data_IF_029528127421
#
_entry.id   IF_029528127421
#
_cell.length_a   1.000
_cell.length_b   1.000
_cell.length_c   1.000
_cell.angle_alpha   90.00
_cell.angle_beta   90.00
_cell.angle_gamma   90.00
#
_symmetry.space_group_name_H-M   'P 1'
#
loop_
_entity.id
_entity.type
_entity.pdbx_description
1 polymer ?
#
# COMPACT_ATOMS: atom_id res chain seq x y z
N UNK A 1 -19.37 79.79 -20.47
CA UNK A 1 -18.83 78.87 -21.52
C UNK A 1 -18.55 77.21 -21.19
N UNK A 2 -19.73 76.84 -21.41
CA UNK A 2 -19.77 76.08 -23.04
C UNK A 2 -18.89 74.76 -22.84
N UNK A 3 -19.53 73.42 -22.42
CA UNK A 3 -19.65 72.13 -23.49
C UNK A 3 -18.26 71.10 -23.88
N UNK A 4 -18.36 70.22 -23.84
CA UNK A 4 -19.02 69.31 -24.47
C UNK A 4 -18.74 67.76 -23.47
N UNK A 5 -19.68 67.06 -22.58
CA UNK A 5 -21.31 66.00 -22.85
C UNK A 5 -20.28 65.10 -23.87
N UNK A 6 -21.19 63.74 -22.97
CA UNK A 6 -21.15 62.53 -23.33
C UNK A 6 -20.31 61.38 -23.66
N UNK A 7 -20.21 60.32 -23.28
CA UNK A 7 -21.38 59.51 -22.98
C UNK A 7 -21.26 57.98 -22.79
N UNK A 8 -21.56 57.45 -21.92
CA UNK A 8 -22.06 55.78 -21.77
C UNK A 8 -22.31 54.85 -23.00
N UNK A 9 -21.80 53.82 -22.71
CA UNK A 9 -21.98 52.70 -23.63
C UNK A 9 -21.92 51.43 -23.30
N UNK A 10 -22.73 50.91 -22.40
CA UNK A 10 -22.17 49.15 -22.35
C UNK A 10 -21.80 48.52 -23.45
N UNK A 11 -20.89 47.39 -23.38
CA UNK A 11 -20.69 46.15 -24.53
C UNK A 11 -20.76 45.24 -23.66
N UNK A 12 -22.03 44.58 -23.49
CA UNK A 12 -22.13 43.03 -23.17
C UNK A 12 -22.27 42.45 -25.17
N UNK A 13 -20.71 41.56 -24.85
CA UNK A 13 -21.20 40.01 -25.84
C UNK A 13 -19.94 39.47 -25.11
N UNK A 14 -20.71 38.43 -24.79
CA UNK A 14 -21.28 37.05 -25.13
C UNK A 14 -19.96 36.42 -25.87
N UNK A 15 -19.67 35.08 -25.56
CA UNK A 15 -19.06 33.64 -26.17
C UNK A 15 -18.09 33.90 -27.52
N UNK A 16 -17.02 33.14 -26.96
CA UNK A 16 -16.65 31.91 -27.70
C UNK A 16 -16.34 30.81 -27.13
N UNK A 17 -16.72 30.10 -27.05
CA UNK A 17 -16.34 28.58 -26.92
C UNK A 17 -15.18 28.07 -27.46
N UNK A 18 -13.84 27.72 -26.90
CA UNK A 18 -12.92 27.24 -26.85
C UNK A 18 -12.20 25.89 -26.33
N UNK A 19 -13.35 25.31 -26.88
CA UNK A 19 -13.14 23.46 -26.22
C UNK A 19 -12.12 23.27 -26.81
N UNK A 20 -11.13 23.23 -26.39
CA UNK A 20 -9.78 22.04 -26.53
C UNK A 20 -10.23 21.06 -25.77
N UNK A 21 -11.09 19.64 -26.08
CA UNK A 21 -11.54 18.57 -25.97
C UNK A 21 -10.39 17.81 -26.85
N UNK A 22 -9.20 17.76 -25.71
CA UNK A 22 -7.76 17.14 -25.93
C UNK A 22 -8.72 15.41 -25.87
N UNK A 23 -9.28 14.87 -26.93
CA UNK A 23 -9.44 13.97 -26.92
C UNK A 23 -8.63 12.61 -26.61
N UNK A 24 -8.37 12.46 -25.50
CA UNK A 24 -7.35 11.41 -25.18
C UNK A 24 -7.92 9.92 -25.78
N UNK A 25 -7.09 9.94 -26.81
CA UNK A 25 -6.79 8.57 -27.98
C UNK A 25 -6.15 7.80 -26.97
N UNK A 26 -7.04 6.43 -26.87
CA UNK A 26 -6.58 5.62 -25.99
C UNK A 26 -5.34 5.15 -26.87
N UNK A 27 -3.99 5.45 -26.42
CA UNK A 27 -2.71 4.69 -26.87
C UNK A 27 -2.65 3.71 -25.88
N UNK A 28 -3.35 2.69 -26.21
CA UNK A 28 -3.28 1.06 -26.00
C UNK A 28 -2.10 0.87 -26.91
N UNK A 29 -0.82 1.22 -26.44
CA UNK A 29 0.54 0.79 -26.85
C UNK A 29 1.52 0.74 -24.99
N UNK A 30 1.31 -0.74 -24.86
CA UNK A 30 2.30 -1.28 -23.83
C UNK A 30 3.33 -0.41 -24.33
N UNK A 31 4.11 0.11 -23.30
CA UNK A 31 5.40 0.61 -23.28
C UNK A 31 6.19 -1.03 -23.24
N UNK A 32 6.78 -1.20 -24.28
CA UNK A 32 7.53 -2.95 -23.91
C UNK A 32 8.83 -2.14 -22.40
N UNK A 33 8.14 -2.63 -21.68
CA UNK A 33 9.67 -2.62 -20.61
C UNK A 33 10.21 -3.57 -21.03
N UNK A 34 11.63 -3.34 -21.80
CA UNK A 34 12.90 -3.99 -21.83
C UNK A 34 13.34 -4.10 -20.38
N UNK A 35 12.99 -5.52 -20.17
CA UNK A 35 12.55 -5.72 -18.81
C UNK A 35 13.99 -5.85 -18.17
N UNK A 36 13.68 -5.59 -17.21
CA UNK A 36 14.84 -5.71 -15.85
C UNK A 36 15.69 -7.35 -16.09
N UNK A 37 14.38 -8.41 -16.49
CA UNK A 37 14.70 -10.00 -16.69
C UNK A 37 15.59 -9.75 -18.10
N UNK A 38 15.59 -8.94 -18.83
CA UNK A 38 16.36 -9.31 -19.74
C UNK A 38 17.96 -8.90 -19.82
N UNK A 39 18.38 -7.86 -18.90
CA UNK A 39 19.76 -7.94 -18.47
C UNK A 39 19.94 -8.69 -17.41
N UNK A 40 19.17 -9.83 -16.97
CA UNK A 40 19.49 -10.98 -15.70
C UNK A 40 19.41 -12.10 -16.78
N UNK A 41 17.89 -12.53 -17.65
CA UNK A 41 17.95 -13.52 -18.30
C UNK A 41 18.77 -13.85 -19.45
N UNK A 42 19.59 -12.67 -19.83
CA UNK A 42 20.85 -13.28 -21.07
C UNK A 42 21.85 -14.25 -20.22
N UNK A 43 21.78 -14.27 -19.23
CA UNK A 43 22.33 -15.38 -18.13
C UNK A 43 21.84 -16.66 -17.76
N UNK A 44 20.45 -16.95 -18.07
CA UNK A 44 20.03 -17.63 -16.96
C UNK A 44 19.11 -18.56 -18.59
N UNK A 45 19.54 -19.34 -19.40
CA UNK A 45 18.89 -20.44 -20.03
C UNK A 45 18.43 -21.26 -19.23
N UNK A 46 17.07 -21.12 -18.01
CA UNK A 46 16.61 -22.38 -18.00
C UNK A 46 16.01 -23.53 -19.09
N UNK A 47 16.63 -24.43 -19.44
CA UNK A 47 15.63 -25.53 -19.72
C UNK A 47 15.39 -26.30 -18.72
N UNK A 48 14.15 -26.79 -18.30
CA UNK A 48 13.63 -27.29 -17.70
C UNK A 48 14.36 -29.01 -17.47
N UNK A 49 14.30 -29.39 -16.24
CA UNK A 49 15.31 -30.91 -15.96
C UNK A 49 15.68 -31.12 -14.96
N UNK A 50 15.47 -31.15 -13.80
CA UNK A 50 16.46 -31.78 -12.60
C UNK A 50 17.84 -31.07 -11.77
N UNK A 51 17.25 -30.83 -10.65
CA UNK A 51 18.06 -30.83 -9.45
C UNK A 51 19.63 -31.04 -9.52
N UNK A 52 20.79 -30.42 -9.28
CA UNK A 52 21.91 -30.18 -8.89
C UNK A 52 22.55 -28.89 -8.18
N UNK A 53 22.93 -29.28 -6.66
CA UNK A 53 23.60 -28.42 -5.84
C UNK A 53 24.10 -27.03 -6.51
N UNK A 54 24.21 -25.88 -5.56
CA UNK A 54 25.14 -24.80 -5.48
C UNK A 54 26.35 -24.37 -6.09
N UNK A 55 26.09 -23.90 -7.03
CA UNK A 55 28.13 -23.78 -7.71
C UNK A 55 27.79 -22.10 -7.67
N UNK A 56 29.12 -21.90 -7.17
CA UNK A 56 29.76 -20.66 -7.35
C UNK A 56 30.07 -20.39 -8.76
N UNK A 57 29.01 -19.13 -9.22
CA UNK A 57 30.16 -18.74 -10.60
C UNK A 57 30.29 -17.01 -10.00
N UNK A 58 31.60 -17.46 -9.59
CA UNK A 58 32.49 -16.03 -9.55
C UNK A 58 33.03 -16.08 -10.83
N UNK A 59 32.52 -14.93 -11.59
CA UNK A 59 33.49 -13.87 -12.68
C UNK A 59 32.59 -13.05 -12.36
N UNK A 60 32.98 -11.87 -11.75
CA UNK A 60 32.47 -10.46 -11.79
C UNK A 60 33.72 -9.66 -12.53
N UNK A 61 33.27 -9.66 -14.10
CA UNK A 61 33.59 -8.21 -14.79
C UNK A 61 32.34 -7.41 -14.61
N UNK A 62 32.63 -6.40 -13.43
CA UNK A 62 31.57 -5.72 -13.21
C UNK A 62 31.99 -4.74 -14.79
N UNK A 63 31.17 -4.66 -15.96
CA UNK A 63 31.23 -3.17 -16.32
C UNK A 63 31.29 -2.15 -15.45
N UNK A 64 31.99 -1.39 -14.65
CA UNK A 64 31.23 0.03 -14.07
C UNK A 64 30.43 0.98 -14.66
N UNK A 65 30.66 1.21 -16.31
CA UNK A 65 30.14 1.90 -17.03
C UNK A 65 28.04 1.26 -17.14
N UNK A 66 28.07 -0.16 -16.94
CA UNK A 66 26.65 -0.73 -16.82
C UNK A 66 25.74 -0.63 -16.04
N UNK A 67 26.80 -0.88 -14.56
CA UNK A 67 26.44 -0.57 -13.28
C UNK A 67 25.85 1.23 -13.14
N UNK A 68 26.51 1.91 -13.62
CA UNK A 68 26.40 3.37 -13.30
C UNK A 68 24.69 3.55 -14.35
N UNK A 69 24.87 2.62 -15.42
CA UNK A 69 23.92 3.19 -16.59
C UNK A 69 22.46 1.99 -15.99
N UNK A 70 22.41 1.44 -14.85
CA UNK A 70 21.54 0.75 -14.62
C UNK A 70 21.10 2.06 -13.51
N UNK A 71 21.98 2.16 -11.99
CA UNK A 71 21.68 3.21 -11.56
C UNK A 71 20.94 4.38 -12.03
N UNK A 72 21.05 5.08 -12.98
CA UNK A 72 20.82 5.64 -13.72
C UNK A 72 19.07 6.14 -14.18
N UNK A 73 19.16 4.66 -15.07
CA UNK A 73 18.08 4.09 -15.39
C UNK A 73 17.00 3.96 -14.69
N UNK A 74 17.10 3.32 -13.13
CA UNK A 74 16.48 3.18 -11.89
C UNK A 74 15.90 4.20 -11.68
N UNK A 75 17.01 5.55 -11.48
CA UNK A 75 16.42 6.42 -10.76
C UNK A 75 15.87 7.59 -12.06
N UNK A 76 15.53 7.20 -13.01
CA UNK A 76 14.69 7.96 -13.99
C UNK A 76 13.53 6.98 -13.92
N UNK A 77 13.81 5.95 -14.23
CA UNK A 77 12.19 5.30 -13.86
C UNK A 77 11.09 5.45 -12.41
N UNK A 78 12.14 5.58 -11.41
CA UNK A 78 11.68 6.03 -10.18
C UNK A 78 10.68 7.42 -10.25
N UNK A 79 11.70 8.26 -11.23
CA UNK A 79 11.78 9.85 -10.91
C UNK A 79 10.09 10.04 -11.56
N UNK A 80 10.13 9.69 -12.77
CA UNK A 80 8.90 9.50 -13.94
C UNK A 80 7.91 8.81 -13.01
N UNK A 81 7.72 7.63 -12.29
CA UNK A 81 6.58 6.99 -11.54
C UNK A 81 6.10 7.93 -10.53
N UNK A 82 7.01 8.29 -9.83
CA UNK A 82 6.59 9.12 -8.86
C UNK A 82 5.56 10.75 -8.95
N UNK A 83 6.42 11.07 -10.42
CA UNK A 83 5.73 12.44 -10.44
C UNK A 83 4.71 12.69 -11.28
N UNK A 84 4.31 11.34 -12.02
CA UNK A 84 2.73 10.93 -12.58
C UNK A 84 1.63 10.56 -11.32
N UNK A 85 0.64 12.03 -11.30
CA UNK A 85 -0.04 11.48 -10.14
C UNK A 85 -1.78 12.40 -10.89
N UNK A 86 -3.09 11.92 -10.69
CA UNK A 86 -3.97 12.13 -10.74
C UNK A 86 -4.66 13.19 -10.21
N UNK A 87 -5.55 14.16 -10.44
CA UNK A 87 -6.50 15.26 -9.66
C UNK A 87 -7.15 14.57 -8.41
N UNK A 88 -7.54 13.26 -8.79
CA UNK A 88 -8.60 12.34 -7.60
C UNK A 88 -6.66 12.11 -6.58
N UNK A 89 -5.85 11.60 -6.54
CA UNK A 89 -4.47 10.97 -6.15
C UNK A 89 -4.37 12.04 -5.19
N UNK A 90 -4.43 13.15 -5.79
CA UNK A 90 -3.93 14.62 -4.91
C UNK A 90 -5.11 14.86 -3.92
N UNK A 91 -6.17 15.10 -4.12
CA UNK A 91 -7.06 15.18 -3.44
C UNK A 91 -7.62 14.31 -1.93
N UNK A 92 -7.06 12.72 -2.48
CA UNK A 92 -6.68 11.65 -1.32
C UNK A 92 -5.95 11.82 -0.66
N UNK A 93 -4.44 12.30 -1.06
CA UNK A 93 -3.78 12.74 -0.49
C UNK A 93 -3.88 14.04 0.70
N UNK A 94 -4.24 14.76 0.02
CA UNK A 94 -4.67 16.12 1.01
C UNK A 94 -5.65 15.77 2.00
N UNK A 95 -6.26 15.46 1.77
CA UNK A 95 -7.09 14.84 3.33
C UNK A 95 -6.41 14.03 3.94
N UNK A 96 -5.88 12.76 3.56
CA UNK A 96 -4.98 11.83 4.26
C UNK A 96 -4.39 12.48 5.23
N UNK A 97 -3.40 13.33 4.33
CA UNK A 97 -1.80 14.19 5.31
C UNK A 97 -2.53 15.14 6.54
N UNK A 98 -3.82 16.00 5.76
CA UNK A 98 -4.57 16.64 7.59
C UNK A 98 -5.10 15.60 8.02
N UNK A 99 -5.94 14.75 7.93
CA UNK A 99 -6.46 13.90 9.08
C UNK A 99 -4.64 13.65 10.12
N UNK A 100 -4.10 12.77 9.28
CA UNK A 100 -2.47 12.48 9.96
C UNK A 100 -2.01 13.87 10.57
N UNK A 101 -1.72 15.11 10.17
CA UNK A 101 -1.31 15.92 10.98
C UNK A 101 -2.51 16.17 12.61
N UNK A 102 -3.72 16.17 11.83
CA UNK A 102 -4.87 16.31 13.60
C UNK A 102 -4.38 15.17 14.45
N UNK A 103 -4.14 13.97 13.79
CA UNK A 103 -4.04 12.78 14.45
C UNK A 103 -2.71 12.67 15.89
N UNK A 104 -1.64 13.59 15.15
CA UNK A 104 -0.46 13.68 15.56
C UNK A 104 -0.61 14.83 16.60
N UNK A 105 -1.44 15.59 16.80
CA UNK A 105 -1.77 16.49 17.93
C UNK A 105 -3.18 15.52 19.51
N UNK A 106 -4.16 15.26 18.29
CA UNK A 106 -5.25 14.66 19.47
C UNK A 106 -4.77 13.07 19.54
N UNK A 107 -4.30 12.73 20.82
CA UNK A 107 -4.05 11.03 21.59
C UNK A 107 -4.64 10.54 20.52
N UNK A 108 -4.98 9.55 20.14
CA UNK A 108 -6.08 8.77 20.28
C UNK A 108 -6.33 7.80 20.92
N UNK A 109 -7.34 7.66 21.53
CA UNK A 109 -7.52 6.70 23.03
C UNK A 109 -7.96 5.46 22.64
N UNK A 110 -6.60 4.78 22.12
CA UNK A 110 -6.37 3.23 21.46
C UNK A 110 -6.31 2.07 22.80
N UNK A 111 -7.34 1.52 22.75
CA UNK A 111 -7.60 0.13 23.35
C UNK A 111 -6.97 -1.03 23.37
N UNK A 112 -6.17 -0.53 22.37
CA UNK A 112 -4.90 -1.52 21.63
C UNK A 112 -3.95 -2.14 22.87
N UNK A 113 -3.77 -2.92 23.79
CA UNK A 113 -2.80 -3.09 24.82
C UNK A 113 -1.45 -3.40 24.59
N UNK A 114 -0.75 -3.03 23.68
CA UNK A 114 0.38 -3.55 23.49
C UNK A 114 0.93 -1.97 22.72
N UNK A 115 1.59 -1.23 23.48
CA UNK A 115 2.44 -0.15 22.89
C UNK A 115 3.49 -0.15 24.37
N UNK A 116 5.01 -0.01 23.30
CA UNK A 116 5.96 -0.51 23.54
C UNK A 116 6.81 0.84 23.52
N UNK A 117 6.38 1.91 22.49
CA UNK A 117 7.12 3.47 22.35
C UNK A 117 5.87 4.06 21.65
N UNK A 118 6.72 5.64 21.40
CA UNK A 118 5.76 7.03 20.64
C UNK A 118 4.87 6.67 19.45
N UNK A 119 4.75 5.44 18.93
CA UNK A 119 4.37 5.17 17.73
C UNK A 119 2.41 5.04 17.97
N UNK A 120 1.90 6.05 17.02
CA UNK A 120 0.63 5.72 16.84
C UNK A 120 0.01 4.05 16.55
N UNK A 121 -1.36 3.55 17.38
CA UNK A 121 -1.73 2.30 16.64
C UNK A 121 -2.00 2.19 15.38
N UNK A 122 -0.85 1.63 14.50
CA UNK A 122 -1.40 1.27 12.93
C UNK A 122 -2.78 1.10 12.49
N UNK A 123 -3.58 0.04 13.41
CA UNK A 123 -4.85 -0.37 13.24
C UNK A 123 -6.18 1.07 13.69
N UNK A 124 -5.42 1.45 15.15
CA UNK A 124 -6.85 2.07 14.80
C UNK A 124 -6.53 4.03 13.86
N UNK A 125 -5.17 4.44 13.55
CA UNK A 125 -4.89 5.33 12.35
C UNK A 125 -5.54 4.82 11.41
N UNK A 126 -5.28 3.84 10.77
CA UNK A 126 -5.91 3.27 9.67
C UNK A 126 -7.34 3.73 9.77
N UNK A 127 -8.41 2.99 10.91
CA UNK A 127 -10.00 3.19 10.90
C UNK A 127 -10.40 4.79 10.85
N UNK A 128 -9.34 5.48 11.79
CA UNK A 128 -9.33 7.19 12.13
C UNK A 128 -9.42 7.78 10.54
N UNK A 129 -8.44 7.33 9.78
CA UNK A 129 -8.29 7.93 8.00
C UNK A 129 -9.51 7.52 7.13
N UNK A 130 -9.65 6.29 7.66
CA UNK A 130 -10.46 5.40 6.49
C UNK A 130 -12.53 5.86 6.79
N UNK A 131 -12.15 6.41 8.39
CA UNK A 131 -13.89 6.95 9.28
C UNK A 131 -13.96 8.36 8.34
N UNK A 132 -12.46 9.32 8.79
CA UNK A 132 -12.96 10.71 8.20
C UNK A 132 -12.82 11.23 6.38
N UNK A 133 -12.45 9.81 5.79
CA UNK A 133 -12.03 10.10 4.25
C UNK A 133 -13.94 9.66 4.31
N UNK A 134 -14.08 8.58 4.67
CA UNK A 134 -15.87 8.41 4.41
C UNK A 134 -16.47 9.80 4.41
N UNK A 135 -16.45 10.28 6.22
CA UNK A 135 -17.14 11.68 6.52
C UNK A 135 -16.84 12.70 5.32
N UNK A 136 -15.92 12.79 4.65
CA UNK A 136 -15.78 13.88 3.63
C UNK A 136 -15.95 13.03 1.99
N UNK A 137 -16.72 12.23 2.38
CA UNK A 137 -17.57 11.33 1.08
C UNK A 137 -16.56 10.37 -0.02
N UNK A 138 -15.65 10.02 0.75
CA UNK A 138 -14.77 9.24 -0.37
C UNK A 138 -14.86 7.78 0.44
N UNK A 139 -14.93 6.61 -1.09
CA UNK A 139 -15.36 5.91 -0.89
C UNK A 139 -13.72 4.85 -0.19
N UNK A 140 -13.73 4.75 1.06
CA UNK A 140 -12.38 4.41 1.41
C UNK A 140 -12.68 2.98 2.52
N UNK A 141 -11.67 1.86 1.99
CA UNK A 141 -11.66 0.29 2.93
C UNK A 141 -10.57 0.77 3.33
N UNK A 142 -10.44 -0.52 4.65
CA UNK A 142 -9.46 -1.28 5.10
C UNK A 142 -9.87 -2.64 4.44
N UNK A 143 -8.29 -2.62 3.88
CA UNK A 143 -8.08 -3.93 2.92
C UNK A 143 -7.11 -4.88 3.77
N UNK A 144 -7.71 -6.47 3.90
CA UNK A 144 -6.68 -7.11 4.30
C UNK A 144 -6.30 -8.25 3.15
N UNK A 145 -4.87 -8.41 3.04
CA UNK A 145 -4.49 -9.11 1.96
C UNK A 145 -4.01 -10.49 2.47
N UNK A 146 -4.43 -11.35 2.03
CA UNK A 146 -3.50 -12.65 2.88
C UNK A 146 -3.38 -13.74 1.63
N UNK A 147 -1.96 -14.28 1.27
CA UNK A 147 -1.37 -15.47 0.66
C UNK A 147 -0.77 -16.53 1.58
N UNK A 148 -0.75 -17.50 0.88
CA UNK A 148 -0.50 -18.67 1.04
C UNK A 148 1.25 -18.86 0.63
N UNK A 149 2.14 -19.67 1.39
CA UNK A 149 3.61 -20.10 1.17
C UNK A 149 3.35 -20.57 0.10
N UNK A 150 4.96 -20.14 -1.00
CA UNK A 150 5.23 -20.68 -1.97
C UNK A 150 6.76 -21.52 -1.79
N UNK A 151 7.42 -21.92 -2.77
CA UNK A 151 8.58 -21.90 -3.07
C UNK A 151 9.64 -20.86 -2.75
N UNK A 152 8.95 -19.73 -3.31
CA UNK A 152 9.86 -18.92 -3.28
C UNK A 152 9.68 -17.31 -2.33
N UNK A 153 7.89 -17.34 -2.23
CA UNK A 153 7.91 -16.59 -0.66
C UNK A 153 6.89 -17.16 0.44
N UNK A 154 7.13 -16.98 1.76
CA UNK A 154 6.59 -17.51 2.84
C UNK A 154 4.95 -16.98 2.54
N UNK A 155 4.41 -17.24 3.99
CA UNK A 155 2.70 -17.27 3.81
C UNK A 155 2.91 -15.80 4.51
N UNK A 156 1.94 -14.66 4.51
CA UNK A 156 1.76 -13.41 5.48
C UNK A 156 0.38 -12.81 4.90
N UNK A 157 -0.13 -12.05 6.12
CA UNK A 157 -1.36 -10.94 5.33
C UNK A 157 -0.62 -9.38 6.05
N UNK A 158 -1.03 -8.72 5.23
CA UNK A 158 -0.82 -7.34 5.32
C UNK A 158 -2.48 -6.41 5.49
N UNK A 159 -2.29 -5.70 6.13
CA UNK A 159 -3.52 -4.60 6.14
C UNK A 159 -3.20 -2.91 5.30
N UNK A 160 -3.95 -2.63 4.46
CA UNK A 160 -3.55 -1.62 3.97
C UNK A 160 -5.02 -0.59 3.50
N UNK A 161 -5.13 0.88 3.16
CA UNK A 161 -6.34 1.42 2.84
C UNK A 161 -6.77 1.70 1.32
N UNK A 162 -7.84 1.00 0.71
CA UNK A 162 -8.08 1.54 -0.50
C UNK A 162 -9.82 2.32 -0.55
N UNK A 163 -8.84 3.71 -1.63
CA UNK A 163 -10.08 4.26 -2.02
C UNK A 163 -10.18 4.06 -3.36
N UNK A 164 -11.77 3.92 -3.43
CA UNK A 164 -12.43 3.86 -4.74
C UNK A 164 -13.20 5.06 -5.32
N UNK A 165 -12.84 5.09 -6.82
CA UNK A 165 -13.60 6.39 -7.72
C UNK A 165 -14.43 5.56 -8.28
N UNK A 166 -15.82 5.54 -8.17
CA UNK A 166 -16.61 5.03 -8.98
C UNK A 166 -16.50 6.01 -10.48
N UNK A 167 -15.85 6.07 -11.44
CA UNK A 167 -16.63 6.47 -12.88
C UNK A 167 -17.37 6.36 -13.71
N UNK A 168 -18.15 7.06 -13.87
CA UNK A 168 -19.60 7.03 -14.52
C UNK A 168 -19.84 6.43 -16.00
N UNK A 169 -18.61 6.24 -16.21
CA UNK A 169 -18.00 5.86 -17.69
C UNK A 169 -18.79 4.01 -17.88
N UNK A 170 -19.26 4.04 -19.46
CA UNK A 170 -19.90 2.58 -19.96
C UNK A 170 -19.59 1.47 -19.78
N UNK A 171 -18.11 1.47 -18.94
CA UNK A 171 -17.38 0.59 -18.78
C UNK A 171 -16.96 0.08 -17.48
N UNK A 172 -17.90 0.41 -16.69
CA UNK A 172 -17.87 -0.09 -15.19
C UNK A 172 -16.96 0.02 -14.63
N UNK A 173 -15.46 0.63 -15.14
CA UNK A 173 -14.26 1.01 -14.58
C UNK A 173 -14.13 1.29 -13.32
N UNK A 174 -13.84 1.13 -11.59
CA UNK A 174 -14.21 1.70 -11.16
C UNK A 174 -12.16 2.14 -10.85
N UNK A 175 -11.82 2.87 -10.36
CA UNK A 175 -10.20 3.75 -9.88
C UNK A 175 -9.81 3.46 -8.94
N UNK A 176 -9.02 2.78 -8.56
CA UNK A 176 -8.60 2.34 -7.34
C UNK A 176 -7.35 3.28 -6.61
N UNK A 177 -7.22 3.60 -5.56
CA UNK A 177 -5.83 4.25 -5.33
C UNK A 177 -5.61 3.87 -3.73
N UNK A 178 -4.54 3.22 -3.40
CA UNK A 178 -3.80 2.78 -2.26
C UNK A 178 -3.43 4.26 -1.43
N UNK A 179 -3.39 3.76 -0.20
CA UNK A 179 -3.24 4.00 0.93
C UNK A 179 -2.26 3.56 1.83
N UNK A 180 -0.96 3.57 2.06
CA UNK A 180 0.30 2.90 2.62
C UNK A 180 0.64 3.94 3.86
N UNK A 181 0.71 3.69 5.00
CA UNK A 181 1.20 4.87 5.96
C UNK A 181 2.47 4.58 6.34
N UNK A 182 3.00 3.48 6.05
CA UNK A 182 4.41 3.08 5.94
C UNK A 182 5.51 2.81 5.10
N UNK A 183 5.37 3.68 4.08
CA UNK A 183 5.61 2.89 2.94
C UNK A 183 6.89 2.76 2.70
N UNK A 184 7.63 4.00 2.64
CA UNK A 184 9.33 4.26 3.14
C UNK A 184 10.24 3.20 3.60
N UNK A 185 9.11 2.80 5.00
CA UNK A 185 9.79 1.33 5.79
C UNK A 185 9.91 0.53 5.16
N UNK A 186 8.66 -0.28 4.45
CA UNK A 186 8.98 -1.19 3.63
C UNK A 186 9.99 -1.17 2.75
N UNK A 187 10.66 -0.65 2.57
CA UNK A 187 12.01 -0.48 1.99
C UNK A 187 12.96 -0.38 2.00
N UNK A 188 13.36 0.18 3.27
CA UNK A 188 14.36 0.39 4.34
C UNK A 188 15.40 -0.50 4.90
N UNK A 189 16.74 -0.65 4.08
CA UNK A 189 17.74 -1.99 4.59
C UNK A 189 18.96 -1.67 5.27
N UNK A 190 19.36 -2.53 6.45
CA UNK A 190 20.16 -1.76 7.08
C UNK A 190 21.31 -1.78 6.79
N UNK A 191 21.81 -2.49 5.82
CA UNK A 191 22.93 -2.68 4.82
C UNK A 191 22.76 -2.42 3.20
N UNK A 192 22.15 -1.31 2.83
CA UNK A 192 22.09 -0.74 1.99
C UNK A 192 23.23 0.53 1.34
N UNK A 193 23.65 0.45 -0.43
CA UNK A 193 24.67 0.49 -0.71
C UNK A 193 24.09 2.09 -0.93
N UNK A 194 24.71 3.01 -1.63
CA UNK A 194 24.45 4.64 -1.27
C UNK A 194 23.26 5.19 -2.57
N UNK A 195 23.82 4.38 -3.01
CA UNK A 195 22.51 4.65 -4.64
C UNK A 195 20.98 4.22 -4.24
N UNK A 196 20.83 2.95 -4.06
CA UNK A 196 19.47 2.02 -3.27
C UNK A 196 19.06 2.91 -2.24
N UNK A 197 20.03 3.51 -1.17
CA UNK A 197 19.45 4.54 -0.01
C UNK A 197 18.81 5.99 -0.66
N UNK A 198 19.85 6.62 -1.61
CA UNK A 198 19.51 7.70 -2.52
C UNK A 198 18.14 7.66 -3.32
N UNK A 199 18.00 6.07 -3.82
CA UNK A 199 16.12 6.20 -4.09
C UNK A 199 15.15 5.85 -3.10
N UNK A 200 15.55 4.96 -1.91
CA UNK A 200 14.50 4.63 -0.71
C UNK A 200 14.51 6.70 0.07
N UNK A 201 15.46 7.07 0.24
CA UNK A 201 15.39 8.44 0.62
C UNK A 201 13.80 9.80 0.10
N UNK A 202 14.21 9.53 -1.18
CA UNK A 202 13.21 10.08 -1.94
C UNK A 202 11.26 9.41 -1.89
N UNK A 203 11.49 8.40 -1.32
CA UNK A 203 9.83 8.24 -1.16
C UNK A 203 9.18 8.47 -0.38
N UNK A 204 8.03 8.67 -0.61
CA UNK A 204 7.42 9.40 0.35
C UNK A 204 6.95 8.53 1.95
N UNK A 205 7.09 9.11 2.89
CA UNK A 205 6.56 8.16 4.09
C UNK A 205 4.95 7.31 3.90
N UNK A 206 4.19 8.23 3.81
CA UNK A 206 2.72 8.15 3.40
C UNK A 206 2.22 8.02 2.09
N UNK A 207 2.23 6.77 1.47
CA UNK A 207 2.15 6.39 -0.14
C UNK A 207 0.24 6.81 -0.27
N UNK A 208 0.01 7.41 -1.50
CA UNK A 208 -1.19 7.83 -1.96
C UNK A 208 -1.12 7.52 -3.16
N UNK A 209 -1.64 6.32 -3.96
CA UNK A 209 -1.73 6.17 -5.67
C UNK A 209 -2.06 5.02 -6.29
N UNK A 210 -2.67 5.36 -7.24
CA UNK A 210 -3.21 3.99 -8.14
C UNK A 210 -2.64 2.77 -8.12
N UNK A 211 -2.85 1.70 -8.06
CA UNK A 211 -2.20 0.57 -8.56
C UNK A 211 -1.63 0.24 -9.13
N UNK A 212 -2.00 0.48 -10.58
CA UNK A 212 -0.49 0.14 -11.61
C UNK A 212 0.71 1.20 -10.89
N UNK A 213 0.70 2.22 -10.60
CA UNK A 213 2.20 3.03 -10.30
C UNK A 213 2.99 2.63 -9.36
N UNK A 214 1.86 2.18 -8.08
CA UNK A 214 2.18 1.08 -6.77
C UNK A 214 3.06 -0.10 -7.45
N UNK A 215 2.77 -0.92 -8.27
CA UNK A 215 2.99 -1.42 -9.24
C UNK A 215 4.44 -1.49 -9.88
N UNK A 216 4.42 -0.86 -10.46
CA UNK A 216 5.73 -0.08 -11.24
C UNK A 216 6.89 0.01 -10.26
N UNK A 217 6.45 0.71 -8.78
CA UNK A 217 7.32 1.77 -7.96
C UNK A 217 7.98 0.00 -7.39
N UNK A 218 7.09 -0.80 -6.97
CA UNK A 218 7.39 -2.24 -6.22
C UNK A 218 8.42 -2.75 -7.12
N UNK A 219 8.32 -2.92 -8.52
CA UNK A 219 9.53 -3.23 -9.51
C UNK A 219 10.39 -2.56 -9.65
N UNK A 220 10.39 -1.37 -9.43
CA UNK A 220 11.71 -0.88 -9.45
C UNK A 220 12.61 -1.20 -8.16
N UNK A 221 11.87 -1.10 -6.97
CA UNK A 221 12.43 -0.69 -5.98
C UNK A 221 13.33 -2.39 -5.49
N UNK A 222 12.13 -2.97 -5.90
CA UNK A 222 12.83 -4.81 -5.75
C UNK A 222 14.26 -4.88 -6.40
N UNK A 223 13.76 -4.35 -7.66
CA UNK A 223 15.46 -4.81 -8.97
C UNK A 223 16.09 -3.97 -7.98
N UNK A 224 15.99 -2.85 -7.73
CA UNK A 224 17.24 -1.63 -7.27
C UNK A 224 18.15 -3.00 -5.90
N UNK A 225 16.79 -3.23 -5.04
CA UNK A 225 17.04 -3.75 -4.14
C UNK A 225 18.08 -5.34 -4.01
N UNK A 226 17.36 -6.29 -5.36
CA UNK A 226 18.74 -6.95 -5.70
C UNK A 226 19.77 -6.88 -5.70
N UNK A 227 19.94 -5.91 -7.15
CA UNK A 227 21.38 -5.23 -7.27
C UNK A 227 21.92 -4.89 -6.38
N UNK A 228 21.71 -4.28 -5.28
CA UNK A 228 22.15 -3.78 -4.23
C UNK A 228 22.74 -4.99 -3.13
N UNK A 229 22.01 -6.16 -2.68
CA UNK A 229 21.73 -7.19 -2.29
C UNK A 229 22.99 -7.97 -3.04
N UNK A 230 23.17 -8.02 -4.33
CA UNK A 230 24.50 -8.46 -4.82
C UNK A 230 25.29 -8.19 -4.86
N UNK A 231 25.52 -6.37 -5.13
CA UNK A 231 26.65 -5.97 -5.51
C UNK A 231 27.35 -6.14 -3.35
N UNK A 232 26.55 -6.21 -2.28
CA UNK A 232 27.03 -6.14 -1.14
C UNK A 232 27.35 -7.65 -0.44
N UNK A 233 27.27 -8.90 -1.30
CA UNK A 233 27.65 -10.13 -1.59
C UNK A 233 26.56 -10.65 -0.74
N UNK A 234 25.17 -10.28 -0.06
CA UNK A 234 24.43 -10.54 0.65
C UNK A 234 22.95 -11.41 -0.11
N UNK A 235 22.12 -12.04 0.38
CA UNK A 235 20.93 -12.88 0.30
C UNK A 235 20.20 -11.86 0.53
N UNK A 236 18.89 -12.15 -0.36
CA UNK A 236 17.83 -10.64 -0.20
C UNK A 236 16.90 -11.53 0.34
N UNK A 237 16.44 -11.23 1.49
CA UNK A 237 15.18 -11.54 2.58
C UNK A 237 14.13 -12.06 1.39
N UNK A 238 13.35 -12.95 1.74
CA UNK A 238 11.74 -12.89 1.03
C UNK A 238 10.82 -12.11 1.37
N UNK A 239 11.16 -11.29 2.37
CA UNK A 239 9.80 -10.37 2.19
C UNK A 239 9.76 -9.39 1.46
N UNK A 240 11.72 -9.06 1.14
CA UNK A 240 12.13 -7.92 0.08
C UNK A 240 11.47 -8.65 -1.27
N UNK A 241 11.02 -9.54 -1.53
CA UNK A 241 11.10 -10.11 -3.66
C UNK A 241 10.12 -9.53 -3.70
N UNK A 242 9.97 -9.24 -5.38
CA UNK A 242 9.17 -8.56 -5.63
C UNK A 242 7.09 -9.14 -5.36
N UNK A 243 7.72 -10.46 -5.87
CA UNK A 243 6.40 -11.36 -5.50
C UNK A 243 5.64 -11.11 -4.04
N UNK A 244 6.09 -10.96 -3.07
CA UNK A 244 5.88 -10.71 -2.00
C UNK A 244 4.92 -9.16 -1.45
N UNK A 245 6.22 -8.40 -2.17
CA UNK A 245 5.51 -7.00 -2.17
C UNK A 245 4.56 -6.95 -2.87
N UNK A 246 4.27 -7.80 -4.04
CA UNK A 246 3.22 -7.42 -4.60
C UNK A 246 2.24 -8.18 -3.79
N UNK A 247 2.18 -9.22 -3.88
CA UNK A 247 0.88 -10.26 -2.72
C UNK A 247 0.54 -9.03 -1.57
N UNK A 248 1.38 -7.99 -0.70
CA UNK A 248 0.87 -7.15 0.10
C UNK A 248 -0.57 -6.07 -0.43
N UNK A 249 -0.75 -6.05 -1.85
CA UNK A 249 -1.52 -4.84 -2.07
C UNK A 249 -2.13 -5.36 -3.19
N UNK A 250 -1.59 -6.69 -4.12
CA UNK A 250 -2.01 -6.53 -5.18
C UNK A 250 -2.97 -8.20 -5.21
N UNK A 251 -2.91 -8.82 -4.03
CA UNK A 251 -4.02 -10.08 -3.53
C UNK A 251 -5.41 -9.64 -3.71
N UNK A 252 -6.54 -10.42 -3.41
CA UNK A 252 -7.77 -10.22 -3.49
C UNK A 252 -8.05 -10.18 -1.79
N UNK A 253 -8.44 -8.99 -1.92
CA UNK A 253 -8.69 -8.57 -0.69
C UNK A 253 -9.63 -8.80 0.24
N UNK A 254 -9.74 -9.11 1.41
CA UNK A 254 -10.79 -9.28 2.27
C UNK A 254 -11.19 -7.93 2.46
N UNK A 255 -12.51 -7.12 2.38
CA UNK A 255 -12.61 -6.05 2.86
C UNK A 255 -13.41 -6.06 4.22
N UNK A 256 -12.38 -5.20 5.00
CA UNK A 256 -12.95 -5.38 6.76
C UNK A 256 -14.36 -4.72 6.83
N UNK A 257 -15.36 -5.84 6.84
CA UNK A 257 -17.15 -5.19 7.16
C UNK A 257 -16.73 -4.20 8.41
N UNK A 258 -17.29 -2.94 8.82
CA UNK A 258 -17.58 -2.49 9.82
C UNK A 258 -18.20 -3.27 11.09
N UNK A 259 -17.35 -3.44 12.06
CA UNK A 259 -18.02 -3.53 13.58
C UNK A 259 -18.77 -2.62 13.63
N UNK A 260 -20.00 -2.49 13.25
CA UNK A 260 -21.03 -1.88 13.67
C UNK A 260 -21.54 -2.39 15.22
N UNK A 261 -20.52 -1.81 16.45
CA UNK A 261 -20.85 -1.94 17.76
C UNK A 261 -22.13 -1.23 18.06
N UNK A 262 -23.39 -2.65 18.17
CA UNK A 262 -24.78 -1.41 18.64
C UNK A 262 -24.61 -0.58 19.80
N UNK A 263 -24.61 0.18 19.88
CA UNK A 263 -24.73 1.25 20.89
C UNK A 263 -25.98 0.85 21.37
N UNK A 264 -25.77 -0.21 22.30
CA UNK A 264 -26.74 -1.20 23.56
C UNK A 264 -26.31 -1.12 24.62
N UNK A 265 -26.94 0.37 25.69
CA UNK A 265 -27.07 -0.27 26.64
C UNK A 265 -26.50 -0.93 27.97
N UNK A 266 -25.56 -0.15 28.59
CA UNK A 266 -24.79 -1.50 29.64
C UNK A 266 -26.51 -1.81 30.23
N UNK A 267 -26.61 -3.11 30.28
CA UNK A 267 -27.56 -4.21 31.23
C UNK A 267 -26.55 -5.10 31.47
N UNK A 268 -25.82 -4.75 32.59
CA UNK A 268 -24.82 -5.80 32.92
C UNK A 268 -25.89 -7.16 33.04
N UNK A 269 -25.13 -8.47 32.58
CA UNK A 269 -25.38 -9.90 33.04
C UNK A 269 -25.80 -9.69 34.46
N UNK A 270 -26.68 -10.70 34.59
CA UNK A 270 -27.45 -10.81 36.01
C UNK A 270 -25.93 -12.11 36.49
N UNK A 271 -24.95 -11.86 37.63
CA UNK A 271 -24.03 -12.80 38.22
C UNK A 271 -25.23 -13.92 38.42
N UNK A 272 -24.49 -15.09 37.90
CA UNK A 272 -24.80 -16.47 38.63
C UNK A 272 -24.80 -16.69 39.63
N UNK A 273 -26.08 -16.49 40.61
CA UNK A 273 -26.06 -17.10 41.62
C UNK A 273 -25.79 -19.06 41.85
N UNK A 274 -24.29 -19.15 42.56
CA UNK A 274 -24.10 -20.21 42.91
C UNK A 274 -24.96 -20.74 44.56
N UNK A 275 -26.20 -21.62 44.00
CA UNK A 275 -26.83 -22.30 45.14
C UNK A 275 -25.94 -22.79 46.00
N UNK A 276 -25.68 -22.75 47.62
CA UNK A 276 -24.78 -22.96 48.34
C UNK A 276 -25.28 -24.23 49.14
N UNK A 277 -26.04 -24.82 48.79
CA UNK A 277 -27.10 -25.80 49.27
C UNK A 277 -27.32 -27.16 48.68
N UNK A 278 -26.28 -27.93 48.56
CA UNK A 278 -26.46 -29.33 48.76
C UNK A 278 -25.35 -30.44 49.15
N UNK A 279 -25.41 -29.76 50.42
CA UNK A 279 -24.76 -31.18 51.34
C UNK A 279 -25.40 -31.96 51.61
N UNK A 280 -24.91 -33.37 51.37
CA UNK A 280 -25.71 -34.52 51.90
C UNK A 280 -24.63 -35.50 51.25
N UNK A 281 -23.79 -36.20 52.44
CA UNK A 281 -22.99 -37.17 52.36
C UNK A 281 -24.24 -38.07 53.49
N UNK A 282 -24.07 -39.63 52.70
CA UNK A 282 -24.13 -41.27 53.70
C UNK A 282 -24.10 -41.92 52.85
N UNK A 283 -22.87 -42.76 52.94
CA UNK A 283 -22.49 -43.68 53.50
C UNK A 283 -22.83 -45.39 53.24
N UNK A 284 -21.64 -45.83 53.08
CA UNK A 284 -21.53 -47.48 53.49
C UNK A 284 -22.98 -48.93 52.92
N UNK A 285 -22.02 -49.17 52.35
CA UNK A 285 -21.81 -50.67 51.80
C UNK A 285 -23.15 -51.85 52.08
N UNK A 286 -23.61 -53.23 51.53
CA UNK A 286 -22.68 -53.78 51.44
C UNK A 286 -23.52 -55.36 50.45
N UNK A 287 -22.41 -55.47 49.22
CA UNK A 287 -22.35 -56.61 48.55
C UNK A 287 -23.30 -57.29 48.03
N UNK A 288 -23.60 -58.79 47.01
CA UNK A 288 -23.49 -59.65 46.52
C UNK A 288 -22.58 -60.00 45.14
N UNK A 289 -21.92 -61.33 45.45
CA UNK A 289 -21.27 -62.07 44.56
C UNK A 289 -22.01 -62.66 43.43
N UNK A 290 -22.16 -62.66 41.93
CA UNK A 290 -21.76 -64.11 41.62
C UNK A 290 -20.94 -63.42 40.11
#
# INVERSE_FOLDING_TARGET
>A
MTSKDLGDFEKNSDESEGIYELTFGFIDEGIEFQSCESLLESKISYSSGEILMDQEEDENVNNSEENKAFWALQEELFKTTLSRTTSFESKVRKSTKEVLKELKFTSINCSCGKMISDSSCRKCTQREISERLRNEGYNCFICKSKWKSSLEIPSGEYTYMEVVQNTSSKKGESMKVIIELNFRGEFEMARANEEYNHLVKQLPEVYVGKVDRLQNLIKILCCASKKCMKENGMHMAPWRKHKYMQAKYLGSPEIMPEVIFPVNNFRRPPRPRVSMLTFDLIESLPIKVV
#
